data_IF_484854388929
#
_entry.id   IF_484854388929
#
_cell.length_a   1.000
_cell.length_b   1.000
_cell.length_c   1.000
_cell.angle_alpha   90.00
_cell.angle_beta   90.00
_cell.angle_gamma   90.00
#
_symmetry.space_group_name_H-M   'P 1'
#
loop_
_entity.id
_entity.type
_entity.pdbx_description
1 polymer ?
#
# COMPACT_ATOMS: atom_id res chain seq x y z
N UNK A 1 -3.46 13.39 -7.05
CA UNK A 1 -2.75 12.22 -6.83
C UNK A 1 -3.50 10.96 -6.41
N UNK A 2 -3.70 10.41 -5.52
CA UNK A 2 -4.21 9.67 -4.77
C UNK A 2 -6.12 9.47 -4.74
N UNK A 3 -5.96 10.53 -5.21
CA UNK A 3 -8.12 11.01 -5.57
C UNK A 3 -8.39 10.46 -6.62
N UNK A 4 -7.43 11.01 -7.34
CA UNK A 4 -7.42 10.38 -8.95
C UNK A 4 -7.31 8.77 -9.40
N UNK A 5 -6.13 8.23 -8.05
CA UNK A 5 -6.07 6.60 -8.22
C UNK A 5 -7.38 6.07 -7.55
N UNK A 6 -7.93 6.80 -6.73
CA UNK A 6 -9.09 6.42 -5.94
C UNK A 6 -10.51 6.10 -7.49
N UNK A 7 -10.29 6.91 -8.25
CA UNK A 7 -11.59 7.40 -9.11
C UNK A 7 -11.45 6.31 -10.36
N UNK A 8 -10.46 6.09 -10.47
CA UNK A 8 -9.78 4.47 -11.27
C UNK A 8 -10.14 3.36 -10.16
N UNK A 9 -9.60 3.55 -9.39
CA UNK A 9 -9.69 2.11 -8.78
C UNK A 9 -11.67 1.73 -8.53
N UNK A 10 -12.34 2.72 -8.26
CA UNK A 10 -13.47 2.74 -8.50
C UNK A 10 -14.30 2.13 -9.61
N UNK A 11 -13.73 2.91 -10.95
CA UNK A 11 -14.07 2.16 -12.02
C UNK A 11 -13.78 1.04 -12.90
N UNK A 12 -12.28 0.51 -12.00
CA UNK A 12 -12.02 -0.41 -12.28
C UNK A 12 -12.98 -1.95 -11.01
N UNK A 13 -14.11 -1.26 -9.98
CA UNK A 13 -14.44 -2.02 -8.88
C UNK A 13 -13.58 -2.61 -8.17
N UNK A 14 -12.84 -2.21 -7.74
CA UNK A 14 -11.76 -2.59 -6.68
C UNK A 14 -11.34 -1.64 -6.00
N UNK A 15 -10.48 -1.39 -4.57
CA UNK A 15 -9.81 -0.69 -3.80
C UNK A 15 -8.35 -0.73 -3.33
N UNK A 16 -8.53 0.77 -2.29
CA UNK A 16 -7.08 0.33 -2.26
C UNK A 16 -6.04 -0.59 -1.33
N UNK A 17 -6.63 -1.47 -0.66
CA UNK A 17 -6.51 -2.78 -0.21
C UNK A 17 -5.78 -3.43 -1.11
N UNK A 18 -6.27 -3.86 -2.15
CA UNK A 18 -5.96 -4.43 -3.47
C UNK A 18 -4.67 -3.69 -4.13
N UNK A 19 -4.51 -3.00 -4.25
CA UNK A 19 -3.01 -2.01 -4.60
C UNK A 19 -1.65 -3.12 -3.84
N UNK A 20 -1.20 -3.53 -4.75
CA UNK A 20 -0.39 -4.81 -4.15
C UNK A 20 1.51 -3.74 -4.41
N UNK A 21 1.59 -2.92 -5.16
CA UNK A 21 3.30 -2.10 -5.06
C UNK A 21 2.58 -0.30 -5.80
N UNK A 22 3.30 0.40 -5.26
CA UNK A 22 3.69 2.18 -5.37
C UNK A 22 4.81 1.82 -5.87
N UNK A 23 5.28 3.38 -6.83
CA UNK A 23 6.72 3.83 -7.27
C UNK A 23 5.86 5.35 -7.19
N UNK A 24 6.41 5.80 -5.96
CA UNK A 24 6.55 7.30 -5.52
C UNK A 24 7.45 8.46 -6.22
N UNK A 25 7.15 8.93 -6.81
CA UNK A 25 8.28 9.94 -7.39
C UNK A 25 7.92 11.50 -6.64
N UNK A 26 9.26 12.09 -6.03
CA UNK A 26 8.99 13.19 -5.82
C UNK A 26 9.90 14.67 -6.34
N UNK A 27 9.12 15.44 -6.60
CA UNK A 27 10.53 16.40 -6.86
C UNK A 27 11.54 16.72 -6.23
N UNK A 28 11.17 16.99 -4.77
CA UNK A 28 11.92 17.22 -3.47
C UNK A 28 11.65 15.83 -2.61
N UNK A 29 13.12 15.78 -1.96
CA UNK A 29 12.83 14.62 -1.09
C UNK A 29 12.54 15.15 0.59
N UNK A 30 12.85 16.69 0.44
CA UNK A 30 12.30 17.14 2.11
C UNK A 30 10.53 17.17 2.04
N UNK A 31 9.65 16.83 0.79
CA UNK A 31 8.52 16.79 0.97
C UNK A 31 8.03 15.41 1.36
N UNK A 32 8.91 14.00 1.32
CA UNK A 32 8.99 13.46 1.77
C UNK A 32 7.62 12.74 3.17
N UNK A 33 8.18 13.44 4.40
CA UNK A 33 7.49 13.32 5.74
C UNK A 33 6.06 13.52 5.01
N UNK A 34 5.72 14.86 4.71
CA UNK A 34 4.57 15.63 4.09
C UNK A 34 3.66 14.49 3.28
N UNK A 35 4.39 13.71 2.37
CA UNK A 35 3.59 12.90 1.39
C UNK A 35 3.33 11.77 2.40
N UNK A 36 4.34 11.12 3.14
CA UNK A 36 4.04 10.19 3.86
C UNK A 36 3.02 10.16 4.70
N UNK A 37 2.28 11.39 5.37
CA UNK A 37 1.39 11.34 6.16
C UNK A 37 0.49 10.98 5.02
N UNK A 38 -0.11 12.26 4.26
CA UNK A 38 -1.15 11.87 2.94
C UNK A 38 -1.11 10.35 2.47
N UNK A 39 -0.29 9.92 2.32
CA UNK A 39 -0.62 8.02 2.00
C UNK A 39 -0.77 7.70 2.98
N UNK A 40 -0.58 7.58 4.14
CA UNK A 40 -0.53 6.87 5.30
C UNK A 40 -2.34 6.92 5.40
N UNK A 41 -2.99 8.06 4.82
CA UNK A 41 -4.70 8.08 4.99
C UNK A 41 -5.21 7.29 4.29
N UNK A 42 -4.70 6.77 3.18
CA UNK A 42 -5.46 5.99 1.84
C UNK A 42 -4.93 4.33 1.96
N UNK A 43 -3.66 4.08 2.59
CA UNK A 43 -3.44 2.86 2.90
C UNK A 43 -3.53 2.32 4.04
N UNK A 44 -4.19 0.76 4.39
CA UNK A 44 -3.86 0.62 5.90
C UNK A 44 -3.31 -0.88 5.77
N UNK A 45 -2.82 -1.47 6.84
CA UNK A 45 -2.29 -2.53 6.64
C UNK A 45 -3.16 -3.92 6.51
N UNK A 46 -2.79 -4.83 5.46
CA UNK A 46 -1.22 -5.00 4.81
C UNK A 46 -0.94 -3.70 3.82
N UNK A 47 0.44 -3.01 4.22
CA UNK A 47 1.30 -2.09 3.36
C UNK A 47 1.36 -2.40 2.02
N UNK A 48 1.08 -1.78 0.78
CA UNK A 48 1.91 -2.41 -0.23
C UNK A 48 3.13 -1.94 -0.14
N UNK A 49 4.29 -3.21 -1.31
CA UNK A 49 5.12 -2.78 -1.25
C UNK A 49 5.46 -1.47 -1.98
N UNK A 50 6.69 -0.89 -1.26
CA UNK A 50 6.91 0.80 -1.48
C UNK A 50 8.55 1.21 -2.37
N UNK A 51 8.09 1.65 -3.86
CA UNK A 51 9.36 2.50 -3.83
C UNK A 51 9.31 4.13 -3.68
N UNK A 52 10.73 4.76 -3.01
CA UNK A 52 9.85 6.30 -2.70
C UNK A 52 11.57 7.23 -3.56
N UNK A 53 11.26 7.64 -4.65
CA UNK A 53 12.80 8.00 -4.97
C UNK A 53 12.55 9.69 -5.53
N UNK A 54 14.00 10.65 -5.13
CA UNK A 54 13.30 11.91 -5.69
C UNK A 54 13.60 11.93 -7.25
N UNK A 55 13.30 12.64 -8.35
CA UNK A 55 13.23 12.57 -9.80
C UNK A 55 13.77 14.08 -9.94
N UNK A 56 14.60 14.53 -11.30
CA UNK A 56 14.69 15.57 -12.02
C UNK A 56 13.66 16.24 -11.95
N UNK A 57 12.62 15.98 -12.18
CA UNK A 57 11.41 17.13 -12.76
C UNK A 57 10.33 16.02 -12.98
N UNK A 58 8.79 16.13 -13.03
CA UNK A 58 7.83 15.57 -13.44
C UNK A 58 7.29 16.34 -14.19
N UNK A 59 6.18 15.59 -14.62
CA UNK A 59 5.19 16.47 -16.31
C UNK A 59 4.10 17.89 -15.30
N UNK A 60 4.17 18.33 -15.85
CA UNK A 60 3.49 20.13 -15.62
C UNK A 60 3.89 20.33 -13.88
N UNK A 61 4.98 20.24 -13.53
CA UNK A 61 5.48 21.19 -12.41
C UNK A 61 4.96 20.06 -11.08
N UNK A 62 4.42 19.17 -11.28
CA UNK A 62 4.00 18.39 -10.35
C UNK A 62 5.17 17.71 -9.37
N UNK A 63 4.39 17.81 -7.83
CA UNK A 63 5.87 17.52 -6.99
C UNK A 63 5.51 16.11 -6.40
N UNK A 64 4.91 15.56 -6.65
CA UNK A 64 4.59 14.11 -6.32
C UNK A 64 3.91 13.32 -7.57
N UNK A 65 4.43 12.45 -8.11
CA UNK A 65 3.90 11.17 -8.67
C UNK A 65 3.48 9.89 -8.50
N UNK A 66 2.77 9.04 -8.70
CA UNK A 66 2.46 7.75 -8.17
C UNK A 66 1.76 6.92 -9.10
N UNK A 67 2.81 6.12 -9.17
CA UNK A 67 2.33 4.58 -9.67
C UNK A 67 1.81 3.68 -8.98
N UNK A 68 0.98 2.77 -9.17
CA UNK A 68 0.04 1.60 -8.74
C UNK A 68 0.11 0.52 -9.54
N UNK A 69 0.18 -0.63 -9.17
CA UNK A 69 0.15 -2.13 -9.47
C UNK A 69 -1.20 -2.34 -8.62
N UNK A 70 -2.22 -3.00 -9.29
CA UNK A 70 -3.37 -3.29 -8.89
C UNK A 70 -3.82 -4.86 -8.87
N UNK A 71 -4.20 -5.70 -7.67
CA UNK A 71 -4.50 -7.04 -7.90
C UNK A 71 -5.89 -6.62 -8.06
N UNK A 72 -6.54 -6.84 -9.40
CA UNK A 72 -7.89 -7.88 -9.82
C UNK A 72 -8.43 -8.59 -9.87
N UNK A 73 -8.87 -9.23 -8.70
CA UNK A 73 -9.31 -10.86 -8.54
C UNK A 73 -9.77 -10.87 -7.02
N UNK A 74 -10.71 -12.24 -6.89
CA UNK A 74 -11.30 -12.27 -5.47
C UNK A 74 -10.28 -12.64 -4.57
N UNK A 75 -9.79 -11.52 -3.68
CA UNK A 75 -8.56 -11.32 -2.66
C UNK A 75 -7.41 -11.95 -3.05
N UNK A 76 -6.52 -11.00 -2.70
CA UNK A 76 -5.28 -11.33 -2.38
C UNK A 76 -5.67 -11.80 -1.00
N UNK A 77 -6.32 -12.89 -0.21
CA UNK A 77 -5.89 -13.54 0.52
C UNK A 77 -4.21 -13.89 0.50
N UNK A 78 -3.75 -12.59 1.32
CA UNK A 78 -2.79 -13.50 2.32
C UNK A 78 -3.37 -14.26 3.25
N UNK A 79 -3.30 -15.33 2.73
CA UNK A 79 -3.54 -16.38 3.91
C UNK A 79 -3.01 -15.90 5.42
N UNK A 80 -3.92 -15.51 6.34
CA UNK A 80 -2.83 -15.67 7.51
C UNK A 80 -2.28 -17.02 7.41
N UNK A 81 -1.25 -17.78 7.21
CA UNK A 81 -1.31 -18.86 7.92
C UNK A 81 -0.78 -19.26 9.36
N UNK A 82 -2.71 -19.52 9.50
CA UNK A 82 -2.75 -20.32 10.70
C UNK A 82 -2.83 -21.73 9.83
N UNK A 83 -1.39 -21.90 10.14
CA UNK A 83 -1.30 -23.24 9.58
C UNK A 83 -2.02 -24.34 10.90
N UNK A 84 -3.30 -24.39 10.33
CA UNK A 84 -4.51 -25.60 10.92
C UNK A 84 -3.80 -27.00 10.71
N UNK A 85 -2.99 -27.79 11.91
CA UNK A 85 -2.92 -29.09 11.69
C UNK A 85 -3.70 -29.44 11.58
N UNK A 86 -3.95 -31.10 10.83
CA UNK A 86 -5.04 -31.99 10.46
C UNK A 86 -5.68 -32.27 11.65
N UNK A 87 -5.45 -31.66 12.84
CA UNK A 87 -6.22 -31.73 14.29
C UNK A 87 -6.88 -30.82 14.90
N UNK A 88 -7.50 -29.47 13.94
CA UNK A 88 -7.51 -28.81 14.71
C UNK A 88 -7.55 -27.91 16.28
N UNK A 89 -6.68 -27.80 16.23
CA UNK A 89 -6.67 -26.79 18.11
C UNK A 89 -5.61 -25.88 17.50
N UNK A 90 -6.49 -25.13 18.19
CA UNK A 90 -6.11 -23.57 18.18
C UNK A 90 -4.96 -23.04 18.79
N UNK A 91 -3.71 -22.91 18.88
CA UNK A 91 -2.42 -22.64 19.88
C UNK A 91 -2.41 -20.99 19.48
N UNK A 92 -2.95 -20.04 20.93
CA UNK A 92 -2.99 -19.08 20.85
C UNK A 92 -1.69 -18.51 21.24
N UNK A 93 -0.92 -18.24 20.58
CA UNK A 93 0.50 -17.56 20.09
C UNK A 93 0.72 -16.22 21.22
N UNK A 94 1.37 -16.63 21.88
CA UNK A 94 1.67 -15.49 23.41
C UNK A 94 3.06 -14.56 23.33
N UNK A 95 2.84 -13.43 21.93
CA UNK A 95 3.59 -12.41 22.07
C UNK A 95 3.87 -11.28 21.98
N UNK A 96 2.85 -10.71 23.47
CA UNK A 96 3.04 -9.44 23.47
C UNK A 96 4.64 -9.55 24.70
N UNK A 97 5.72 -9.76 24.26
CA UNK A 97 6.78 -9.12 25.35
C UNK A 97 7.85 -8.51 24.58
N UNK A 98 7.88 -7.10 25.21
CA UNK A 98 8.94 -6.62 25.05
C UNK A 98 10.23 -5.97 23.65
N UNK A 99 9.65 -4.75 23.22
CA UNK A 99 10.23 -3.80 23.34
C UNK A 99 9.92 -2.66 22.45
#
# INVERSE_FOLDING_TARGET
ALENLSAILDQANTHFSNVVKTTVYLHDMNDFLAVNKQYKEYFRHPYPARTTLEVSKLPLGAKVAIEAIVGLGDSWSVAHASTTDATGTTEKSLEEIHM
#
